data_IF_038906173294
#
_entry.id   IF_038906173294
#
_cell.length_a   1.000
_cell.length_b   1.000
_cell.length_c   1.000
_cell.angle_alpha   90.00
_cell.angle_beta   90.00
_cell.angle_gamma   90.00
#
_symmetry.space_group_name_H-M   'P 1'
#
loop_
_entity.id
_entity.type
_entity.pdbx_description
1 polymer ?
#
# COMPACT_ATOMS: atom_id res chain seq x y z
N UNK A 1 17.13 14.04 -20.19
CA UNK A 1 15.53 14.08 -19.01
C UNK A 1 15.31 12.80 -18.71
N UNK A 2 15.08 12.00 -19.79
CA UNK A 2 14.41 10.45 -19.39
C UNK A 2 15.20 9.69 -18.46
N UNK A 3 16.01 9.00 -19.33
CA UNK A 3 16.80 8.37 -18.51
C UNK A 3 17.72 8.80 -17.12
N UNK A 4 17.64 9.94 -16.65
CA UNK A 4 17.60 10.37 -15.51
C UNK A 4 16.59 9.92 -14.33
N UNK A 5 15.65 9.89 -14.92
CA UNK A 5 13.91 10.06 -14.45
C UNK A 5 13.89 8.04 -14.14
N UNK A 6 14.24 7.55 -14.82
CA UNK A 6 14.19 6.05 -15.12
C UNK A 6 15.10 5.22 -14.52
N UNK A 7 16.38 5.88 -14.34
CA UNK A 7 17.73 5.57 -13.27
C UNK A 7 17.35 6.29 -11.79
N UNK A 8 16.41 6.91 -11.38
CA UNK A 8 16.16 7.40 -10.65
C UNK A 8 14.82 6.15 -9.86
N UNK A 9 13.85 6.61 -11.05
CA UNK A 9 13.11 5.56 -10.18
C UNK A 9 13.23 4.44 -9.88
N UNK A 10 14.09 3.71 -10.92
CA UNK A 10 14.62 2.06 -10.47
C UNK A 10 15.62 1.86 -9.11
N UNK A 11 16.31 3.43 -8.58
CA UNK A 11 17.17 3.25 -7.84
C UNK A 11 16.36 3.57 -6.13
N UNK A 12 15.15 4.29 -6.33
CA UNK A 12 13.86 4.14 -5.73
C UNK A 12 13.28 3.22 -5.26
N UNK A 13 12.97 1.97 -6.96
CA UNK A 13 12.09 0.70 -6.42
C UNK A 13 13.01 0.23 -5.78
N UNK A 14 14.19 -0.38 -5.65
CA UNK A 14 15.31 -0.79 -5.28
C UNK A 14 15.69 -0.70 -3.52
N UNK A 15 15.90 0.60 -3.63
CA UNK A 15 15.88 1.08 -2.14
C UNK A 15 14.56 0.65 -0.92
N UNK A 16 13.65 0.48 -2.07
CA UNK A 16 11.64 0.11 -1.08
C UNK A 16 12.05 -1.02 -1.09
N UNK A 17 12.65 -1.84 -1.84
CA UNK A 17 12.52 -3.33 -1.26
C UNK A 17 13.31 -3.92 -0.73
N UNK A 18 14.56 -2.86 -0.72
CA UNK A 18 15.34 -3.47 0.40
C UNK A 18 15.56 -2.70 1.96
N UNK A 19 14.03 -2.09 1.96
CA UNK A 19 13.53 -1.38 3.41
C UNK A 19 12.76 -2.33 3.47
N UNK A 20 11.70 -3.11 2.60
CA UNK A 20 10.92 -4.35 3.09
C UNK A 20 11.62 -5.49 3.58
N UNK A 21 12.44 -6.02 3.02
CA UNK A 21 13.07 -7.22 3.46
C UNK A 21 13.36 -7.05 4.83
N UNK A 22 13.54 -5.59 5.54
CA UNK A 22 14.18 -5.71 6.51
C UNK A 22 12.98 -5.72 7.67
N UNK A 23 11.90 -5.33 7.12
CA UNK A 23 10.80 -5.18 7.88
C UNK A 23 9.74 -5.98 8.24
N UNK A 24 9.20 -6.25 9.64
CA UNK A 24 8.41 -7.06 9.82
C UNK A 24 7.36 -7.09 8.93
N UNK A 25 6.59 -7.78 8.52
CA UNK A 25 5.32 -7.55 7.48
C UNK A 25 4.18 -6.95 8.94
N UNK A 26 4.28 -8.25 9.65
CA UNK A 26 3.30 -7.40 11.30
C UNK A 26 3.28 -6.22 11.64
N UNK A 27 4.39 -5.67 11.38
CA UNK A 27 4.53 -4.08 11.77
C UNK A 27 4.02 -2.96 10.57
N UNK A 28 4.55 -3.24 9.79
CA UNK A 28 4.10 -2.95 8.48
C UNK A 28 2.44 -2.80 8.36
N UNK A 29 1.64 -4.15 8.62
CA UNK A 29 0.61 -3.99 8.34
C UNK A 29 -0.07 -3.23 9.55
N UNK A 30 0.29 -3.67 10.67
CA UNK A 30 -0.31 -2.70 11.97
C UNK A 30 -0.26 -1.45 11.62
N UNK A 31 0.83 -0.55 11.44
CA UNK A 31 1.07 0.70 10.88
C UNK A 31 0.17 0.83 9.62
N UNK A 32 0.19 0.42 9.13
CA UNK A 32 -0.89 0.63 7.74
C UNK A 32 -2.15 0.78 7.76
N UNK A 33 -2.97 -0.16 9.03
CA UNK A 33 -4.06 -0.12 9.11
C UNK A 33 -4.56 1.26 9.82
N UNK A 34 -3.20 1.48 10.98
CA UNK A 34 -3.98 2.79 11.38
C UNK A 34 -3.61 4.03 10.81
N UNK A 35 -2.99 4.31 9.83
CA UNK A 35 -3.11 5.32 8.83
C UNK A 35 -3.83 5.23 7.83
N UNK A 36 -4.28 3.85 7.23
CA UNK A 36 -5.71 4.38 6.50
C UNK A 36 -6.84 4.35 7.53
N UNK A 37 -7.10 4.12 8.94
CA UNK A 37 -8.08 4.52 9.56
C UNK A 37 -7.96 6.40 9.79
N UNK A 38 -6.70 6.57 9.88
CA UNK A 38 -6.31 8.20 10.26
C UNK A 38 -7.02 8.88 8.40
N UNK A 39 -6.62 8.49 8.01
CA UNK A 39 -7.14 8.97 6.34
C UNK A 39 -8.55 8.83 5.92
N UNK A 40 -9.20 8.16 6.38
CA UNK A 40 -10.65 7.74 6.13
C UNK A 40 -11.01 8.90 7.20
N UNK A 41 -10.85 9.41 8.29
CA UNK A 41 -11.15 10.54 9.02
C UNK A 41 -11.05 11.45 8.60
N UNK A 42 -10.00 11.88 8.09
CA UNK A 42 -9.40 12.83 7.09
C UNK A 42 -10.62 13.29 6.01
N UNK A 43 -11.37 12.01 5.57
CA UNK A 43 -11.93 12.23 4.40
C UNK A 43 -13.18 12.60 4.79
N UNK A 44 -13.34 12.13 5.90
CA UNK A 44 -15.09 12.61 6.62
C UNK A 44 -15.12 13.91 6.98
N UNK A 45 -13.52 14.67 7.44
CA UNK A 45 -13.90 16.12 7.61
C UNK A 45 -13.77 16.70 6.43
N UNK A 46 -13.07 16.43 5.88
CA UNK A 46 -12.67 17.07 3.97
C UNK A 46 -14.45 17.17 3.66
N UNK A 47 -14.99 16.09 3.95
CA UNK A 47 -16.59 15.98 3.74
C UNK A 47 -17.41 16.63 3.81
N UNK A 48 -17.28 16.85 5.51
CA UNK A 48 -18.02 17.97 6.26
C UNK A 48 -17.80 19.19 5.74
N UNK A 49 -16.37 19.57 5.51
CA UNK A 49 -15.95 21.07 5.13
C UNK A 49 -16.06 21.69 3.83
N UNK A 50 -16.88 19.98 2.98
CA UNK A 50 -17.02 20.63 1.45
C UNK A 50 -15.61 20.91 0.74
N UNK A 51 -14.33 20.59 1.03
CA UNK A 51 -13.31 20.75 0.58
C UNK A 51 -12.82 19.45 0.03
N UNK A 52 -12.89 19.48 -1.46
CA UNK A 52 -13.14 18.63 -2.36
C UNK A 52 -11.25 18.09 -2.78
N UNK A 53 -10.31 19.67 -2.56
CA UNK A 53 -8.82 19.17 -2.55
C UNK A 53 -8.47 17.92 -1.51
N UNK A 54 -8.83 18.49 -0.27
CA UNK A 54 -8.09 17.85 1.13
C UNK A 54 -8.77 16.06 0.33
N UNK A 55 -10.29 16.08 0.29
CA UNK A 55 -11.18 14.87 -0.27
C UNK A 55 -9.97 14.17 -1.31
N UNK A 56 -9.82 14.90 -2.46
CA UNK A 56 -9.12 14.30 -3.04
C UNK A 56 -7.57 13.29 -2.53
N UNK A 57 -6.74 14.36 -1.96
CA UNK A 57 -5.90 13.96 -1.38
C UNK A 57 -5.49 12.84 0.01
N UNK A 58 -6.64 13.10 0.75
CA UNK A 58 -6.91 11.78 1.91
C UNK A 58 -7.04 10.58 0.76
N UNK A 59 -7.73 10.76 0.05
CA UNK A 59 -8.64 9.69 -1.09
C UNK A 59 -7.28 8.85 -1.87
N UNK A 60 -6.34 9.81 -2.71
CA UNK A 60 -4.68 9.55 -2.99
C UNK A 60 -4.41 8.80 -2.06
N UNK A 61 -4.20 9.17 -0.66
CA UNK A 61 -3.44 8.62 0.18
C UNK A 61 -3.58 7.10 0.59
N UNK A 62 -5.03 6.99 0.62
CA UNK A 62 -5.59 5.33 1.23
C UNK A 62 -5.16 5.07 -0.12
N UNK A 63 -5.48 5.17 -1.15
CA UNK A 63 -5.26 4.57 -2.36
C UNK A 63 -3.93 3.67 -2.59
N UNK A 64 -2.99 4.73 -2.68
CA UNK A 64 -1.54 4.32 -2.76
C UNK A 64 -1.12 3.58 -1.12
N UNK A 65 -1.70 3.76 -0.17
CA UNK A 65 -1.32 2.78 1.09
C UNK A 65 -2.40 1.33 0.89
N UNK A 66 -3.44 1.41 0.04
CA UNK A 66 -4.36 -0.12 -0.57
C UNK A 66 -2.99 -0.64 -1.42
N UNK A 67 -2.36 -0.25 -2.20
CA UNK A 67 -1.86 -0.43 -3.49
C UNK A 67 -0.51 -0.96 -2.76
N UNK A 68 -0.09 -0.47 -1.66
CA UNK A 68 1.54 -0.74 -0.96
C UNK A 68 0.66 -2.20 -0.33
N UNK A 69 0.20 -2.41 0.39
CA UNK A 69 -0.08 -3.18 1.27
C UNK A 69 -0.31 -4.42 0.29
N UNK A 70 -1.03 -4.44 -1.04
CA UNK A 70 -1.22 -5.31 -1.72
C UNK A 70 0.12 -5.82 -2.75
N UNK A 71 1.22 -5.09 -2.50
CA UNK A 71 2.13 -5.17 -3.56
C UNK A 71 3.34 -6.29 -2.16
N UNK A 72 3.14 -5.29 -0.92
CA UNK A 72 3.93 -6.26 0.32
C UNK A 72 3.90 -7.78 1.11
N UNK A 73 2.25 -7.54 0.64
CA UNK A 73 1.53 -9.11 1.25
C UNK A 73 1.86 -10.12 -0.41
N UNK A 74 1.77 -9.61 -1.42
CA UNK A 74 2.25 -10.45 -2.29
C UNK A 74 3.17 -10.94 -2.46
N UNK A 75 4.68 -9.91 -2.27
CA UNK A 75 5.92 -10.33 -2.50
C UNK A 75 6.39 -11.13 -1.07
N UNK A 76 5.80 -10.82 0.04
CA UNK A 76 5.70 -11.68 1.13
C UNK A 76 5.05 -13.28 0.95
N UNK A 77 3.96 -13.77 0.55
CA UNK A 77 3.31 -15.10 -0.24
C UNK A 77 4.42 -15.74 -0.86
N UNK A 78 4.80 -14.89 -1.65
CA UNK A 78 6.53 -15.64 -2.65
C UNK A 78 7.65 -16.68 -1.49
N UNK A 79 7.65 -16.05 -0.47
CA UNK A 79 8.45 -16.77 0.25
C UNK A 79 8.05 -17.89 0.99
N UNK A 80 6.47 -18.55 0.76
CA UNK A 80 5.85 -19.62 1.35
C UNK A 80 5.34 -20.78 0.20
N UNK A 81 5.42 -21.53 0.69
CA UNK A 81 4.87 -22.93 -0.09
C UNK A 81 3.17 -22.57 -0.82
N UNK A 82 3.12 -22.77 -1.90
CA UNK A 82 1.90 -22.70 -2.57
C UNK A 82 0.53 -23.68 -1.56
N UNK A 83 -0.35 -23.15 -1.01
CA UNK A 83 -1.40 -24.08 -0.13
C UNK A 83 -2.30 -23.09 0.11
N UNK A 84 -3.64 -23.78 0.95
CA UNK A 84 -4.68 -22.77 1.70
C UNK A 84 -4.46 -21.54 2.00
N UNK A 85 -3.24 -21.22 3.00
CA UNK A 85 -2.79 -20.16 3.46
C UNK A 85 -2.65 -18.88 2.47
N UNK A 86 -1.58 -19.19 1.57
CA UNK A 86 -1.23 -18.11 0.41
C UNK A 86 -2.42 -18.13 -0.45
N UNK A 87 -3.48 -19.20 -0.96
CA UNK A 87 -4.26 -18.98 -1.62
C UNK A 87 -5.97 -18.00 -0.95
N UNK A 88 -5.86 -18.09 0.35
CA UNK A 88 -6.36 -17.33 1.49
C UNK A 88 -6.09 -15.94 1.39
N UNK A 89 -4.59 -15.66 1.93
CA UNK A 89 -4.17 -14.44 2.13
C UNK A 89 -4.45 -13.53 0.21
N UNK A 90 -4.16 -14.41 -0.78
CA UNK A 90 -4.38 -14.00 -2.02
C UNK A 90 -5.26 -13.35 -2.90
N UNK A 91 -6.80 -14.14 -2.10
CA UNK A 91 -7.60 -13.49 -2.18
C UNK A 91 -8.14 -12.39 -1.62
N UNK A 92 -8.06 -12.22 -0.57
CA UNK A 92 -8.05 -10.99 0.24
C UNK A 92 -7.35 -9.74 -0.61
N UNK A 93 -6.07 -10.12 -0.83
CA UNK A 93 -5.08 -8.91 -1.84
C UNK A 93 -6.19 -8.95 -2.75
N UNK A 94 -6.81 -9.95 -3.65
CA UNK A 94 -7.74 -9.91 -5.20
C UNK A 94 -8.86 -8.43 -4.62
N UNK A 95 -9.49 -8.89 -3.43
CA UNK A 95 -10.53 -8.03 -3.37
C UNK A 95 -10.24 -6.46 -3.00
N UNK A 96 -8.82 -6.54 -2.60
CA UNK A 96 -8.26 -5.18 -2.19
C UNK A 96 -7.85 -4.57 -3.94
N UNK A 97 -7.87 -5.20 -4.31
CA UNK A 97 -7.17 -4.58 -6.18
C UNK A 97 -8.39 -4.80 -6.89
N UNK A 98 -9.29 -5.56 -6.54
CA UNK A 98 -10.14 -5.85 -8.10
C UNK A 98 -11.10 -4.04 -7.74
N UNK A 99 -11.06 -3.52 -8.91
CA UNK A 99 -11.84 -2.51 -9.10
C UNK A 99 -12.92 -3.38 -10.05
#
# INVERSE_FOLDING_TARGET
MEMYRSTWENHIHVLTEAVDDITSIDDFLAVSESHILEDVNKCIIALREQNADNLDHAAGAIRGRASRVAHIVSGEMDNYEPGAYTEGVMTNVQYLTKN
#
